data_IF_378911021603
#
_entry.id   IF_378911021603
#
_cell.length_a   1.000
_cell.length_b   1.000
_cell.length_c   1.000
_cell.angle_alpha   90.00
_cell.angle_beta   90.00
_cell.angle_gamma   90.00
#
_symmetry.space_group_name_H-M   'P 1'
#
loop_
_entity.id
_entity.type
_entity.pdbx_description
1 polymer ?
#
# COMPACT_ATOMS: atom_id res chain seq x y z
N UNK A 1 14.75 25.75 -1.90
CA UNK A 1 15.97 24.59 -1.41
C UNK A 1 14.25 24.07 -0.39
N UNK A 2 14.26 22.41 -0.73
CA UNK A 2 13.51 21.98 0.23
C UNK A 2 14.30 21.61 1.47
N UNK A 3 14.01 22.15 2.75
CA UNK A 3 14.30 22.33 3.98
C UNK A 3 13.91 20.88 4.48
N UNK A 4 14.84 19.61 4.41
CA UNK A 4 14.36 18.74 5.45
C UNK A 4 13.89 19.24 6.89
N UNK A 5 12.98 19.21 7.28
CA UNK A 5 12.70 19.20 8.63
C UNK A 5 12.65 18.13 9.40
N UNK A 6 13.82 18.06 10.33
CA UNK A 6 14.42 16.74 11.23
C UNK A 6 12.95 15.80 12.06
N UNK A 7 12.12 16.67 12.29
CA UNK A 7 10.95 16.29 12.49
C UNK A 7 10.25 15.10 11.90
N UNK A 8 10.30 15.24 10.75
CA UNK A 8 10.05 14.17 9.87
C UNK A 8 10.73 12.68 9.80
N UNK A 9 11.75 12.83 10.22
CA UNK A 9 12.65 11.83 10.42
C UNK A 9 12.36 10.60 10.97
N UNK A 10 11.63 10.25 12.28
CA UNK A 10 10.89 9.17 13.65
C UNK A 10 9.50 8.61 12.49
N UNK A 11 8.54 9.96 11.20
CA UNK A 11 8.00 9.56 10.82
C UNK A 11 8.16 8.53 9.76
N UNK A 12 9.30 9.04 8.85
CA UNK A 12 9.85 7.91 7.85
C UNK A 12 10.76 6.93 8.18
N UNK A 13 11.28 6.57 9.51
CA UNK A 13 11.56 5.46 10.41
C UNK A 13 10.35 4.72 10.33
N UNK A 14 9.15 5.34 11.22
CA UNK A 14 7.97 4.58 11.62
C UNK A 14 6.85 3.84 10.37
N UNK A 15 7.58 4.54 9.27
CA UNK A 15 6.25 3.90 7.95
C UNK A 15 7.72 2.75 7.05
N UNK A 16 9.11 2.82 7.25
CA UNK A 16 9.99 2.19 6.91
C UNK A 16 9.42 1.31 7.71
N UNK A 17 9.91 0.42 9.22
CA UNK A 17 9.94 -0.39 9.82
C UNK A 17 8.21 -1.09 9.36
N UNK A 18 7.79 0.01 9.88
CA UNK A 18 5.93 -0.59 9.73
C UNK A 18 5.42 -0.89 8.60
N UNK A 19 6.13 -0.48 7.36
CA UNK A 19 6.08 -1.53 6.01
C UNK A 19 6.30 -2.57 6.09
N UNK A 20 7.58 -2.64 6.45
CA UNK A 20 8.95 -3.99 6.41
C UNK A 20 8.22 -4.74 7.07
N UNK A 21 7.88 -4.53 8.48
CA UNK A 21 6.99 -5.80 9.45
C UNK A 21 5.96 -6.15 8.68
N UNK A 22 4.66 -5.69 7.84
CA UNK A 22 3.80 -5.52 7.20
C UNK A 22 4.13 -7.04 6.40
N UNK A 23 5.13 -6.34 5.58
CA UNK A 23 5.79 -6.94 3.80
C UNK A 23 6.37 -8.42 4.54
N UNK A 24 7.00 -8.60 5.53
CA UNK A 24 7.58 -9.54 5.94
C UNK A 24 6.88 -10.73 7.01
N UNK A 25 5.46 -10.24 7.60
CA UNK A 25 4.52 -10.66 8.02
C UNK A 25 3.70 -11.43 7.10
N UNK A 26 3.45 -10.79 6.23
CA UNK A 26 2.49 -10.83 4.62
C UNK A 26 2.99 -12.58 3.78
N UNK A 27 4.58 -12.09 3.35
CA UNK A 27 4.97 -13.15 3.12
C UNK A 27 5.41 -14.52 4.06
N UNK A 28 5.27 -14.27 5.66
CA UNK A 28 5.33 -15.39 6.00
C UNK A 28 4.44 -16.21 6.43
N UNK A 29 3.15 -15.09 6.92
CA UNK A 29 2.06 -15.93 6.64
C UNK A 29 1.51 -16.69 5.00
N UNK A 30 1.75 -16.31 3.94
CA UNK A 30 2.07 -16.88 2.82
C UNK A 30 2.28 -17.92 2.79
N UNK A 31 3.60 -18.03 3.40
CA UNK A 31 4.07 -19.23 3.02
C UNK A 31 3.57 -20.77 4.38
N UNK A 32 3.07 -19.88 5.28
CA UNK A 32 2.89 -20.80 6.38
C UNK A 32 1.68 -21.17 6.81
N UNK A 33 0.59 -20.04 7.00
CA UNK A 33 -0.77 -20.05 6.75
C UNK A 33 -1.51 -20.18 6.05
N UNK A 34 -1.44 -19.28 4.63
CA UNK A 34 -2.46 -18.92 3.60
C UNK A 34 -1.94 -20.13 2.68
N UNK A 35 -3.39 -21.08 3.05
CA UNK A 35 -3.82 -21.55 1.49
C UNK A 35 -5.13 -20.86 0.63
N UNK A 36 -5.59 -20.91 -0.65
CA UNK A 36 -6.63 -21.28 -1.24
C UNK A 36 -7.78 -21.24 -0.66
N UNK A 37 -8.16 -22.18 0.38
CA UNK A 37 -9.27 -22.83 1.13
C UNK A 37 -9.76 -21.56 2.70
N UNK A 38 -8.42 -21.06 2.94
CA UNK A 38 -8.39 -19.95 3.75
C UNK A 38 -7.91 -18.45 3.38
N UNK A 39 -7.62 -18.32 2.53
CA UNK A 39 -7.47 -16.82 1.75
C UNK A 39 -8.50 -16.00 2.13
N UNK A 40 -9.58 -16.51 1.78
CA UNK A 40 -11.18 -15.61 2.28
C UNK A 40 -11.07 -15.41 3.86
N UNK A 41 -11.14 -15.80 4.34
CA UNK A 41 -10.87 -16.05 6.32
C UNK A 41 -9.93 -15.17 6.47
N UNK A 42 -8.66 -15.03 6.00
CA UNK A 42 -7.15 -14.24 6.31
C UNK A 42 -7.89 -12.78 5.59
N UNK A 43 -8.41 -12.45 4.52
CA UNK A 43 -9.01 -11.24 4.23
C UNK A 43 -10.06 -10.52 5.25
N UNK A 44 -11.20 -11.57 5.45
CA UNK A 44 -11.69 -10.98 6.22
C UNK A 44 -11.83 -10.73 7.67
N UNK A 45 -10.71 -11.62 8.40
CA UNK A 45 -10.19 -10.94 9.82
C UNK A 45 -9.33 -9.84 9.69
N UNK A 46 -8.19 -9.05 8.62
CA UNK A 46 -7.35 -8.06 8.09
C UNK A 46 -8.58 -7.01 8.07
N UNK A 47 -9.64 -7.52 7.40
CA UNK A 47 -10.28 -6.14 6.93
C UNK A 47 -11.49 -5.73 8.22
N UNK A 48 -11.70 -6.87 8.94
CA UNK A 48 -12.76 -6.77 10.19
C UNK A 48 -11.45 -5.86 11.72
N UNK A 49 -10.52 -6.41 11.50
CA UNK A 49 -9.33 -5.56 12.28
C UNK A 49 -9.29 -4.59 12.18
N UNK A 50 -9.35 -4.15 10.62
CA UNK A 50 -8.97 -2.87 10.25
C UNK A 50 -10.21 -2.00 10.66
N UNK A 51 -11.09 -2.53 9.97
CA UNK A 51 -12.82 -1.86 10.32
C UNK A 51 -13.04 -1.50 12.27
N UNK A 52 -12.56 -2.56 12.92
CA UNK A 52 -12.67 -2.45 14.36
C UNK A 52 -12.12 -0.73 14.66
N UNK A 53 -10.73 -1.18 14.36
CA UNK A 53 -9.36 -0.10 14.89
C UNK A 53 -10.01 1.25 14.11
N UNK A 54 -10.67 0.95 13.10
CA UNK A 54 -10.75 2.53 11.82
C UNK A 54 -12.56 3.29 12.80
N UNK A 55 -12.99 2.40 13.28
CA UNK A 55 -14.29 2.62 14.55
C UNK A 55 -14.34 2.93 15.28
N UNK A 56 -12.98 2.71 16.09
CA UNK A 56 -12.69 3.48 17.45
C UNK A 56 -11.56 4.84 17.26
N UNK A 57 -10.90 4.53 16.28
CA UNK A 57 -10.68 5.80 16.07
C UNK A 57 -11.59 7.32 15.70
N UNK A 58 -12.61 6.50 14.78
CA UNK A 58 -14.22 7.52 14.61
C UNK A 58 -14.41 8.08 15.92
N UNK A 59 -14.95 7.08 16.48
CA UNK A 59 -15.24 7.32 17.65
C UNK A 59 -14.88 8.57 18.88
N UNK A 60 -13.39 7.96 18.90
CA UNK A 60 -12.07 9.14 19.33
C UNK A 60 -12.46 10.51 19.11
N UNK A 61 -13.00 10.26 17.48
CA UNK A 61 -12.14 11.70 16.80
C UNK A 61 -13.76 12.49 16.81
N UNK A 62 -14.89 11.83 17.32
CA UNK A 62 -16.00 12.27 17.30
C UNK A 62 -16.48 12.80 18.73
N UNK A 63 -15.56 12.02 19.36
CA UNK A 63 -15.77 12.70 20.99
C UNK A 63 -15.10 13.64 21.31
N UNK A 64 -13.67 13.79 20.98
CA UNK A 64 -13.05 14.75 21.20
C UNK A 64 -13.10 16.06 20.12
N UNK A 65 -13.21 15.61 19.08
CA UNK A 65 -13.55 16.83 18.13
C UNK A 65 -15.04 17.36 17.74
N UNK A 66 -15.35 16.81 17.67
CA UNK A 66 -17.27 16.63 17.28
C UNK A 66 -17.19 16.37 15.87
N UNK A 67 -16.20 15.44 15.33
CA UNK A 67 -16.17 14.83 14.03
C UNK A 67 -18.23 14.19 13.97
N UNK A 68 -18.76 15.33 12.77
CA UNK A 68 -19.72 14.47 12.32
C UNK A 68 -19.56 13.49 11.00
N UNK A 69 -20.12 12.73 11.12
CA UNK A 69 -20.15 11.67 9.82
C UNK A 69 -21.14 12.04 8.81
N UNK A 70 -20.60 12.52 7.85
CA UNK A 70 -21.62 12.55 7.19
C UNK A 70 -21.84 11.29 5.85
N UNK A 71 -22.76 11.23 5.49
CA UNK A 71 -23.44 9.54 4.54
C UNK A 71 -22.35 9.44 2.98
N UNK A 72 -22.10 10.84 2.74
CA UNK A 72 -20.98 11.08 1.44
C UNK A 72 -19.71 10.37 1.85
N UNK A 73 -19.24 10.35 3.11
CA UNK A 73 -17.75 10.04 3.82
C UNK A 73 -18.11 8.43 3.89
N UNK A 74 -19.00 7.89 4.16
CA UNK A 74 -19.55 6.50 4.02
C UNK A 74 -19.31 5.92 2.88
N UNK A 75 -19.89 6.57 1.37
CA UNK A 75 -19.93 6.10 0.45
C UNK A 75 -18.72 6.29 0.22
N UNK A 76 -17.63 7.32 -0.33
CA UNK A 76 -16.46 7.28 0.14
C UNK A 76 -15.37 6.26 0.40
N UNK A 77 -15.85 5.87 1.68
CA UNK A 77 -15.78 4.51 2.33
C UNK A 77 -15.50 3.22 1.87
N UNK A 78 -16.84 2.90 1.23
CA UNK A 78 -16.84 1.84 0.46
C UNK A 78 -15.90 1.82 -0.87
N UNK A 79 -16.42 2.58 -1.46
CA UNK A 79 -15.84 3.17 -2.90
C UNK A 79 -14.58 2.73 -3.27
N UNK A 80 -13.66 3.44 -1.79
CA UNK A 80 -12.10 3.13 -1.90
C UNK A 80 -12.07 2.22 -0.91
N UNK A 81 -12.75 0.84 -0.28
CA UNK A 81 -12.99 -0.16 -0.05
C UNK A 81 -12.52 -1.49 -1.41
N UNK A 82 -13.24 -1.43 -1.96
CA UNK A 82 -13.43 -1.89 -3.00
C UNK A 82 -11.84 -2.10 -3.58
N UNK A 83 -11.18 -0.84 -4.06
CA UNK A 83 -9.62 -1.11 -5.01
C UNK A 83 -8.71 -1.48 -4.00
N UNK A 84 -8.52 -1.37 -2.16
CA UNK A 84 -8.16 -1.88 -1.67
C UNK A 84 -8.19 -3.41 -1.14
N UNK A 85 -9.65 -4.06 -0.84
CA UNK A 85 -9.76 -5.35 -1.17
C UNK A 85 -9.10 -6.20 -2.61
N UNK A 86 -9.79 -5.57 -3.37
CA UNK A 86 -8.65 -6.03 -5.07
C UNK A 86 -7.42 -6.34 -5.06
N UNK A 87 -6.33 -5.13 -4.67
CA UNK A 87 -5.38 -4.75 -4.28
C UNK A 87 -4.50 -6.17 -3.82
N UNK A 88 -5.25 -6.37 -2.27
CA UNK A 88 -4.24 -7.39 -1.42
C UNK A 88 -4.54 -8.84 -2.00
N UNK A 89 -5.81 -8.86 -2.86
CA UNK A 89 -6.56 -9.94 -3.34
C UNK A 89 -5.53 -10.63 -4.93
N UNK A 90 -5.04 -9.45 -5.91
CA UNK A 90 -4.42 -9.55 -6.80
C UNK A 90 -2.57 -10.23 -5.99
N UNK A 91 -2.57 -8.99 -4.77
CA UNK A 91 -1.08 -9.02 -4.47
C UNK A 91 -0.71 -10.83 -3.64
N UNK A 92 -1.85 -11.50 -3.19
CA UNK A 92 -1.54 -12.54 -1.91
C UNK A 92 -1.55 -13.49 -3.43
N UNK A 93 -2.30 -13.40 -4.32
CA UNK A 93 -2.49 -14.57 -5.75
C UNK A 93 -0.89 -14.61 -6.52
N UNK A 94 -0.53 -13.07 -6.66
CA UNK A 94 0.72 -12.91 -6.93
C UNK A 94 1.91 -13.33 -6.29
N UNK A 95 1.41 -13.58 -5.29
CA UNK A 95 2.53 -14.20 -4.23
C UNK A 95 2.48 -15.63 -4.06
N UNK A 96 1.40 -16.54 -4.52
CA UNK A 96 0.92 -17.90 -4.48
C UNK A 96 1.79 -17.90 -6.05
N UNK A 97 2.02 -17.35 -6.70
CA UNK A 97 1.83 -18.01 -8.72
C UNK A 97 3.29 -18.76 -8.45
N UNK A 98 3.42 -19.29 -9.07
CA UNK A 98 5.14 -20.12 -8.94
C UNK A 98 6.36 -19.43 -10.21
N UNK A 99 5.10 -18.18 -10.24
CA UNK A 99 6.59 -18.20 -11.47
C UNK A 99 6.96 -16.77 -11.12
N UNK A 100 6.67 -16.18 -9.97
CA UNK A 100 7.94 -14.81 -8.88
C UNK A 100 7.79 -15.34 -7.85
N UNK A 101 9.65 -15.37 -7.28
CA UNK A 101 9.60 -15.74 -5.95
C UNK A 101 8.96 -13.94 -4.74
N UNK A 102 8.83 -14.68 -3.69
CA UNK A 102 7.87 -13.42 -2.60
C UNK A 102 9.09 -12.20 -2.56
N UNK A 103 10.57 -12.57 -2.97
CA UNK A 103 11.29 -11.54 -3.50
C UNK A 103 11.16 -10.62 -4.62
N UNK A 104 10.59 -10.82 -5.39
CA UNK A 104 10.61 -10.37 -6.58
C UNK A 104 9.29 -9.67 -6.58
N UNK A 105 8.66 -10.13 -5.88
CA UNK A 105 6.78 -9.31 -6.16
C UNK A 105 6.61 -8.29 -5.25
N UNK A 106 7.66 -8.06 -4.17
CA UNK A 106 7.47 -6.98 -3.26
C UNK A 106 8.01 -6.11 -4.28
N UNK A 107 9.07 -5.67 -4.77
CA UNK A 107 9.93 -4.64 -5.06
C UNK A 107 9.20 -4.70 -6.18
N UNK A 108 8.72 -5.38 -7.42
CA UNK A 108 7.66 -5.20 -8.91
C UNK A 108 6.35 -4.19 -8.22
N UNK A 109 5.62 -4.96 -7.08
CA UNK A 109 4.31 -4.35 -7.06
C UNK A 109 4.79 -2.49 -6.41
N UNK A 110 5.68 -3.00 -5.52
CA UNK A 110 5.78 -1.60 -4.79
C UNK A 110 6.06 -0.36 -5.40
N UNK A 111 7.49 -0.62 -6.42
CA UNK A 111 7.88 0.17 -7.12
C UNK A 111 6.70 0.21 -8.46
N UNK A 112 6.19 -0.50 -8.90
CA UNK A 112 5.23 -0.64 -10.26
C UNK A 112 3.79 0.23 -9.05
N UNK A 113 3.53 0.48 -8.23
CA UNK A 113 2.54 1.60 -7.57
C UNK A 113 3.48 2.96 -7.82
N UNK A 114 4.42 3.13 -7.58
CA UNK A 114 5.11 4.49 -7.43
C UNK A 114 4.94 4.99 -8.88
N UNK A 115 5.66 3.87 -9.80
CA UNK A 115 5.80 4.50 -11.35
C UNK A 115 4.56 4.82 -11.87
N UNK A 116 3.51 3.75 -11.45
CA UNK A 116 2.00 3.53 -12.09
C UNK A 116 1.35 5.66 -11.52
N UNK A 117 1.18 5.73 -10.15
CA UNK A 117 1.07 6.75 -9.60
C UNK A 117 1.51 8.15 -10.43
N UNK A 118 2.80 8.11 -10.49
CA UNK A 118 3.46 9.02 -10.92
C UNK A 118 3.15 9.48 -12.18
N UNK A 119 2.92 8.35 -13.45
CA UNK A 119 2.62 8.63 -14.44
C UNK A 119 1.23 8.98 -14.60
N UNK A 120 0.30 8.42 -13.76
CA UNK A 120 -0.89 8.78 -13.66
C UNK A 120 -1.69 10.14 -13.41
N UNK A 121 -0.52 10.93 -12.47
CA UNK A 121 -0.29 12.01 -12.10
C UNK A 121 0.01 12.68 -12.88
N UNK A 122 1.25 12.65 -13.65
CA UNK A 122 1.47 13.41 -15.38
C UNK A 122 0.19 13.32 -15.95
N UNK A 123 -0.78 12.60 -16.36
CA UNK A 123 -1.68 12.55 -17.12
C UNK A 123 -3.26 12.93 -16.63
N UNK A 124 -3.19 13.01 -15.54
CA UNK A 124 -4.72 13.37 -14.82
C UNK A 124 -4.81 14.73 -14.32
N UNK A 125 -3.34 15.42 -13.99
CA UNK A 125 -2.92 16.70 -13.50
C UNK A 125 -2.12 16.96 -14.11
N UNK A 126 -1.86 16.73 -15.14
CA UNK A 126 -0.63 17.55 -16.05
C UNK A 126 0.65 17.96 -15.23
N UNK A 127 0.84 17.31 -14.20
CA UNK A 127 2.38 18.13 -13.69
C UNK A 127 3.34 17.96 -14.13
N UNK A 128 4.39 19.23 -14.27
CA UNK A 128 5.47 18.90 -14.85
C UNK A 128 6.89 18.65 -13.78
N UNK A 129 6.59 17.35 -14.17
CA UNK A 129 7.99 16.71 -12.82
C UNK A 129 9.83 17.43 -12.78
N UNK A 130 10.11 17.53 -11.80
CA UNK A 130 11.07 17.84 -12.26
C UNK A 130 12.26 16.67 -12.82
N UNK A 131 13.17 17.74 -12.73
CA UNK A 131 14.46 16.36 -13.42
C UNK A 131 14.96 15.52 -12.37
N UNK A 132 14.64 16.01 -10.90
CA UNK A 132 14.83 14.66 -9.93
C UNK A 132 13.60 13.78 -9.80
N UNK A 133 12.85 13.92 -10.11
CA UNK A 133 11.58 12.90 -10.31
C UNK A 133 11.88 12.17 -11.21
N UNK A 134 12.13 12.38 -12.63
CA UNK A 134 11.87 11.75 -13.65
C UNK A 134 13.01 10.77 -13.56
N UNK A 135 14.51 10.98 -12.80
CA UNK A 135 15.82 10.15 -12.43
C UNK A 135 14.84 9.38 -11.67
N UNK A 136 14.05 9.37 -10.15
CA UNK A 136 12.94 8.46 -9.85
C UNK A 136 12.54 7.33 -10.33
N UNK A 137 11.79 8.02 -11.55
CA UNK A 137 10.67 7.00 -12.46
C UNK A 137 11.80 6.33 -12.67
N UNK A 138 13.23 6.33 -13.86
CA UNK A 138 14.36 5.66 -14.24
C UNK A 138 14.74 4.91 -13.83
N UNK A 139 15.06 5.35 -12.35
CA UNK A 139 15.92 4.50 -11.44
C UNK A 139 14.89 2.90 -10.81
N UNK A 140 13.65 3.57 -10.78
CA UNK A 140 12.77 2.78 -10.58
C UNK A 140 12.61 1.16 -11.21
N UNK A 141 12.45 2.12 -12.81
CA UNK A 141 11.83 1.20 -13.90
C UNK A 141 13.31 0.27 -13.86
N UNK A 142 14.30 0.86 -13.99
CA UNK A 142 15.68 0.16 -13.90
C UNK A 142 16.03 -1.31 -12.91
N UNK A 143 15.03 -0.70 -11.45
CA UNK A 143 15.27 -1.93 -10.52
C UNK A 143 14.22 -2.86 -10.98
N UNK A 144 13.12 -2.39 -11.35
CA UNK A 144 12.02 -3.40 -11.74
C UNK A 144 12.43 -4.63 -12.54
N UNK A 145 13.09 -3.83 -14.10
CA UNK A 145 13.55 -4.63 -14.94
C UNK A 145 14.70 -5.41 -14.57
N UNK A 146 15.43 -5.26 -13.83
CA UNK A 146 17.00 -5.90 -13.02
C UNK A 146 16.32 -7.04 -12.04
N UNK A 147 15.60 -6.78 -11.08
CA UNK A 147 14.89 -8.17 -10.36
C UNK A 147 14.11 -9.16 -11.12
N UNK A 148 13.51 -8.18 -12.50
CA UNK A 148 12.05 -9.46 -13.30
C UNK A 148 13.00 -10.20 -14.21
N UNK A 149 13.88 -9.96 -15.05
CA UNK A 149 14.68 -10.63 -15.99
C UNK A 149 16.37 -11.00 -15.52
N UNK A 150 16.44 -10.77 -14.05
CA UNK A 150 17.77 -11.07 -13.44
C UNK A 150 17.68 -11.84 -12.03
#
# INVERSE_FOLDING_TARGET
KLSFDKKFLPIILLIFFGQGMADGTLSWAQKFSINDENTPLFFASVFLIAGILGSVFLIYETIKNGFKLEFKNLIWGIGLGIPNYLTLNFFVRSLQSPIFESSQVFPIVNMGVIVFTALAGILLFREKLSFFNWGGILVAVLAISLITFF
#
